data_IF_544308914487
#
_entry.id   IF_544308914487
#
_cell.length_a   1.000
_cell.length_b   1.000
_cell.length_c   1.000
_cell.angle_alpha   90.00
_cell.angle_beta   90.00
_cell.angle_gamma   90.00
#
_symmetry.space_group_name_H-M   'P 1'
#
loop_
_entity.id
_entity.type
_entity.pdbx_description
1 polymer ?
#
# COMPACT_ATOMS: atom_id res chain seq x y z
N UNK A 1 -5.48 3.35 1.38
CA UNK A 1 -5.32 1.88 0.76
C UNK A 1 -5.95 1.06 1.37
N UNK A 2 -6.81 0.93 0.39
CA UNK A 2 -8.05 -0.31 1.09
C UNK A 2 -8.30 -1.28 -0.47
N UNK A 3 -8.29 -2.43 -0.34
CA UNK A 3 -8.26 -3.45 -1.19
C UNK A 3 -7.54 -4.88 -0.71
N UNK A 4 -8.02 -5.65 -1.80
CA UNK A 4 -7.42 -7.06 -1.58
C UNK A 4 -5.51 -7.13 -1.75
N UNK A 5 -5.64 -8.12 -0.77
CA UNK A 5 -4.19 -8.12 0.00
C UNK A 5 -3.02 -8.19 -0.66
N UNK A 6 -3.15 -8.60 -2.10
CA UNK A 6 -2.63 -9.50 -3.49
C UNK A 6 -2.29 -7.20 -3.94
N UNK A 7 -3.39 -6.77 -4.06
CA UNK A 7 -3.24 -4.82 -4.78
C UNK A 7 -2.64 -4.55 -3.82
N UNK A 8 -2.90 -4.76 -2.64
CA UNK A 8 -2.04 -3.56 -1.28
C UNK A 8 -0.66 -3.71 -1.70
N UNK A 9 -0.46 -5.00 -1.63
CA UNK A 9 1.13 -5.46 -1.74
C UNK A 9 1.99 -4.89 -3.30
N UNK A 10 1.12 -5.23 -3.92
CA UNK A 10 1.53 -4.69 -5.51
C UNK A 10 1.42 -2.55 -5.70
N UNK A 11 0.97 -2.27 -4.96
CA UNK A 11 0.83 -0.56 -4.85
C UNK A 11 1.49 0.05 -3.59
N UNK A 12 1.63 -0.51 -3.21
CA UNK A 12 2.97 -0.27 -1.77
C UNK A 12 4.04 -0.54 -2.38
N UNK A 13 4.36 -1.79 -3.02
CA UNK A 13 5.75 -1.48 -3.51
C UNK A 13 6.29 -0.99 -4.85
N UNK A 14 5.43 -0.70 -5.52
CA UNK A 14 5.08 0.48 -6.52
C UNK A 14 5.84 2.24 -5.67
N UNK A 15 4.91 2.05 -5.07
CA UNK A 15 4.81 3.72 -3.96
C UNK A 15 5.96 4.30 -3.96
N UNK A 16 6.75 2.44 -2.71
CA UNK A 16 8.09 2.64 -2.57
C UNK A 16 9.54 3.17 -3.93
N UNK A 17 8.97 2.06 -4.80
CA UNK A 17 10.02 2.27 -5.73
C UNK A 17 9.80 3.97 -6.88
N UNK A 18 8.46 4.42 -6.17
CA UNK A 18 8.73 6.00 -6.72
C UNK A 18 9.47 7.09 -5.61
N UNK A 19 10.03 6.22 -4.22
CA UNK A 19 10.35 6.97 -3.05
C UNK A 19 9.43 7.89 -2.37
N UNK A 20 8.00 7.20 -2.58
CA UNK A 20 6.96 7.92 -1.15
C UNK A 20 7.69 7.19 0.31
N UNK A 21 7.70 7.85 1.15
CA UNK A 21 7.56 7.28 2.62
C UNK A 21 6.81 6.85 2.95
N UNK A 22 6.76 6.01 4.24
CA UNK A 22 5.80 5.00 4.67
C UNK A 22 4.79 5.63 5.17
N UNK A 23 5.11 6.80 6.32
CA UNK A 23 4.32 7.82 6.32
C UNK A 23 3.17 8.41 5.82
N UNK A 24 3.26 8.50 4.56
CA UNK A 24 2.86 9.22 3.37
C UNK A 24 2.08 7.94 2.66
N UNK A 25 2.16 6.76 3.08
CA UNK A 25 0.89 5.54 2.89
C UNK A 25 0.11 5.18 3.75
N UNK A 26 -0.93 5.78 3.62
CA UNK A 26 -2.07 5.03 4.94
C UNK A 26 -2.84 4.18 4.22
N UNK A 27 -2.97 2.93 4.98
CA UNK A 27 -2.84 1.45 4.77
C UNK A 27 -4.46 1.36 5.55
N UNK A 28 -5.49 1.47 4.76
CA UNK A 28 -7.09 0.44 5.84
C UNK A 28 -7.31 -0.73 5.41
N UNK A 29 -6.83 -1.92 6.19
CA UNK A 29 -6.50 -3.36 5.71
C UNK A 29 -8.10 -3.38 6.37
N UNK A 30 -8.94 -3.49 5.37
CA UNK A 30 -10.27 -3.81 6.11
C UNK A 30 -10.39 -5.73 6.59
N UNK A 31 -9.30 -6.27 6.63
CA UNK A 31 -8.97 -7.36 7.15
C UNK A 31 -9.83 -8.55 6.63
N UNK A 32 -8.79 -9.36 5.54
CA UNK A 32 -9.03 -10.60 4.65
C UNK A 32 -10.90 -10.83 4.34
#
# INVERSE_FOLDING_TARGET
>A
MCGPPVMNAAVIKMLKDLGVEDDNIMLDDFGG
#
